data_IF_303107741315
#
_entry.id   IF_303107741315
#
_cell.length_a   1.000
_cell.length_b   1.000
_cell.length_c   1.000
_cell.angle_alpha   90.00
_cell.angle_beta   90.00
_cell.angle_gamma   90.00
#
_symmetry.space_group_name_H-M   'P 1'
#
loop_
_entity.id
_entity.type
_entity.pdbx_description
1 polymer ?
#
# COMPACT_ATOMS: atom_id res chain seq x y z
N UNK A 1 -27.45 5.25 -23.27
CA UNK A 1 -25.65 5.56 -22.74
C UNK A 1 -25.52 5.40 -21.42
N UNK A 2 -25.74 6.11 -20.55
CA UNK A 2 -25.35 6.30 -19.18
C UNK A 2 -25.49 4.81 -18.56
N UNK A 3 -26.38 3.61 -18.84
CA UNK A 3 -26.25 2.31 -18.54
C UNK A 3 -25.02 1.72 -18.64
N UNK A 4 -24.32 1.53 -19.66
CA UNK A 4 -23.11 0.71 -20.46
C UNK A 4 -21.92 2.11 -19.70
N UNK A 5 -22.13 3.08 -19.18
CA UNK A 5 -21.18 3.88 -19.03
C UNK A 5 -21.01 2.87 -17.05
N UNK A 6 -22.30 3.39 -16.90
CA UNK A 6 -22.48 2.81 -15.51
C UNK A 6 -21.56 1.29 -15.17
N UNK A 7 -22.60 0.26 -16.33
CA UNK A 7 -21.25 -1.15 -15.84
C UNK A 7 -20.32 -1.49 -15.90
N UNK A 8 -19.57 -0.55 -17.09
CA UNK A 8 -17.92 0.07 -17.06
C UNK A 8 -17.76 -0.04 -16.07
N UNK A 9 -17.87 1.20 -15.47
CA UNK A 9 -17.30 1.63 -14.00
C UNK A 9 -17.48 0.77 -12.70
N UNK A 10 -18.47 -0.16 -13.08
CA UNK A 10 -19.03 -0.84 -11.86
C UNK A 10 -17.86 -2.43 -11.81
N UNK A 11 -17.57 -3.03 -13.14
CA UNK A 11 -16.76 -3.82 -13.27
C UNK A 11 -15.22 -3.37 -13.16
N UNK A 12 -15.06 -1.74 -13.55
CA UNK A 12 -13.65 -1.37 -12.60
C UNK A 12 -13.65 -1.09 -11.77
N UNK A 13 -14.32 -1.06 -11.18
CA UNK A 13 -14.27 -0.42 -9.39
C UNK A 13 -14.00 -2.11 -8.43
N UNK A 14 -14.94 -3.29 -9.27
CA UNK A 14 -14.81 -4.70 -8.93
C UNK A 14 -13.17 -5.35 -9.17
N UNK A 15 -12.57 -4.94 -10.12
CA UNK A 15 -11.60 -5.13 -10.73
C UNK A 15 -10.11 -4.75 -9.89
N UNK A 16 -10.65 -3.49 -9.59
CA UNK A 16 -9.65 -3.12 -8.19
C UNK A 16 -9.93 -3.33 -7.65
N UNK A 17 -10.75 -3.38 -6.68
CA UNK A 17 -11.03 -4.20 -5.19
C UNK A 17 -10.36 -5.20 -4.80
N UNK A 18 -10.92 -6.04 -6.44
CA UNK A 18 -10.18 -7.24 -6.29
C UNK A 18 -8.22 -7.31 -5.88
N UNK A 19 -7.64 -6.49 -7.11
CA UNK A 19 -6.33 -6.06 -7.35
C UNK A 19 -5.87 -5.73 -5.67
N UNK A 20 -6.99 -4.80 -5.16
CA UNK A 20 -6.57 -4.24 -3.87
C UNK A 20 -5.99 -5.51 -2.93
N UNK A 21 -7.15 -6.59 -2.75
CA UNK A 21 -7.30 -7.54 -1.94
C UNK A 21 -5.85 -8.44 -1.75
N UNK A 22 -5.50 -8.52 -2.73
CA UNK A 22 -4.81 -9.15 -3.66
C UNK A 22 -3.50 -8.83 -2.47
N UNK A 23 -3.07 -6.82 -3.42
CA UNK A 23 -1.86 -6.77 -2.62
C UNK A 23 -1.80 -6.87 -1.12
N UNK A 24 -2.83 -6.44 -0.68
CA UNK A 24 -2.96 -5.80 0.81
C UNK A 24 -2.66 -7.58 1.06
N UNK A 25 -3.50 -8.44 0.54
CA UNK A 25 -3.45 -10.21 1.61
C UNK A 25 -1.61 -10.98 1.56
N UNK A 26 -0.94 -10.25 -0.14
CA UNK A 26 0.39 -10.92 -0.56
C UNK A 26 1.54 -9.81 0.05
N UNK A 27 0.79 -8.48 0.44
CA UNK A 27 2.15 -7.57 1.14
C UNK A 27 2.91 -6.73 -0.34
N UNK A 28 2.23 -6.77 -1.07
CA UNK A 28 2.76 -6.68 -2.65
C UNK A 28 3.12 -5.33 -2.52
N UNK A 29 3.64 -4.46 -1.73
CA UNK A 29 3.39 -3.09 -1.88
C UNK A 29 3.84 -2.36 -3.44
N UNK A 30 5.01 -3.14 -3.98
CA UNK A 30 5.18 -2.66 -5.44
C UNK A 30 4.00 -2.14 -6.26
N UNK A 31 3.06 -3.19 -6.48
CA UNK A 31 2.16 -2.71 -7.34
C UNK A 31 0.94 -1.82 -6.56
N UNK A 32 1.11 -1.18 -5.33
CA UNK A 32 0.15 -0.64 -4.72
C UNK A 32 -0.12 0.50 -5.57
N UNK A 33 0.74 1.47 -6.36
CA UNK A 33 0.79 2.93 -6.84
C UNK A 33 0.19 2.80 -7.94
N UNK A 34 0.44 1.26 -8.73
CA UNK A 34 -0.42 1.28 -9.84
C UNK A 34 -2.12 1.60 -9.71
N UNK A 35 -2.38 0.65 -8.47
CA UNK A 35 -3.58 0.40 -7.95
C UNK A 35 -4.28 1.83 -7.34
N UNK A 36 -3.68 2.57 -6.90
CA UNK A 36 -4.24 3.81 -6.36
C UNK A 36 -4.38 5.18 -7.29
N UNK A 37 -3.56 4.97 -8.53
CA UNK A 37 -3.67 5.69 -9.81
C UNK A 37 -5.18 4.83 -10.62
N UNK A 38 -5.86 3.71 -10.60
CA UNK A 38 -6.73 3.28 -10.95
C UNK A 38 -8.16 3.30 -10.20
N UNK A 39 -8.08 3.83 -9.13
CA UNK A 39 -8.71 3.48 -7.85
C UNK A 39 -9.03 5.26 -8.26
N UNK A 40 -8.29 6.44 -8.06
CA UNK A 40 -8.85 8.00 -8.69
C UNK A 40 -9.23 8.01 -10.24
N UNK A 41 -8.69 7.32 -10.48
CA UNK A 41 -9.46 7.57 -12.47
C UNK A 41 -10.88 6.86 -12.05
N UNK A 42 -11.31 5.77 -11.16
CA UNK A 42 -12.68 5.47 -11.05
C UNK A 42 -13.58 6.52 -10.06
N UNK A 43 -12.98 6.94 -9.54
CA UNK A 43 -13.43 7.75 -8.51
C UNK A 43 -13.47 9.45 -9.38
N UNK A 44 -12.85 9.69 -9.90
CA UNK A 44 -12.77 10.68 -11.34
C UNK A 44 -14.13 10.48 -12.02
N UNK A 45 -14.56 9.37 -12.90
CA UNK A 45 -15.26 9.07 -13.53
C UNK A 45 -16.37 8.80 -12.70
N UNK A 46 -16.49 8.68 -11.57
CA UNK A 46 -17.97 8.47 -10.96
C UNK A 46 -18.28 9.98 -10.63
N UNK A 47 -17.65 10.90 -10.11
CA UNK A 47 -17.76 12.32 -9.47
C UNK A 47 -18.51 13.28 -10.81
N UNK A 48 -18.09 12.54 -12.29
CA UNK A 48 -18.85 13.02 -13.40
C UNK A 48 -20.45 12.45 -13.58
N UNK A 49 -20.76 11.32 -12.94
CA UNK A 49 -21.77 10.91 -13.69
C UNK A 49 -23.03 11.43 -12.39
N UNK A 50 -24.14 12.07 -12.70
CA UNK A 50 -25.48 12.22 -12.39
C UNK A 50 -26.02 11.48 -11.54
N UNK A 51 -26.41 10.55 -11.96
CA UNK A 51 -27.02 8.94 -11.18
C UNK A 51 -26.22 7.56 -11.54
N UNK A 52 -25.50 7.41 -10.33
CA UNK A 52 -24.27 6.34 -9.99
C UNK A 52 -24.87 4.96 -9.74
N UNK A 53 -26.32 5.41 -9.06
CA UNK A 53 -26.92 4.57 -8.61
C UNK A 53 -26.60 3.51 -7.85
N UNK A 54 -27.19 2.74 -6.95
CA UNK A 54 -26.69 2.21 -5.40
C UNK A 54 -25.69 1.00 -5.49
N UNK A 55 -25.56 0.08 -6.36
CA UNK A 55 -24.60 -0.94 -6.46
C UNK A 55 -23.33 -0.18 -6.84
N UNK A 56 -22.95 0.95 -7.78
CA UNK A 56 -21.84 1.30 -7.73
C UNK A 56 -21.26 1.96 -5.92
N UNK A 57 -22.19 3.11 -5.04
CA UNK A 57 -22.08 3.57 -4.44
C UNK A 57 -21.21 2.35 -3.52
N UNK A 58 -22.32 1.36 -3.20
CA UNK A 58 -21.92 0.28 -2.16
C UNK A 58 -20.40 -0.53 -2.79
N UNK A 59 -20.30 -0.81 -3.68
CA UNK A 59 -18.45 -1.47 -4.03
C UNK A 59 -17.51 -0.13 -4.18
N UNK A 60 -18.10 1.48 -4.12
CA UNK A 60 -17.47 2.58 -3.65
C UNK A 60 -17.14 2.50 -2.58
N UNK A 61 -17.88 2.50 -1.36
CA UNK A 61 -17.97 2.06 -0.02
C UNK A 61 -17.05 0.86 0.58
N UNK A 62 -17.28 -0.45 -0.28
CA UNK A 62 -16.49 -1.72 0.14
C UNK A 62 -14.74 -1.16 -0.05
N UNK A 63 -14.50 -0.69 -1.52
CA UNK A 63 -13.12 -0.22 -2.14
C UNK A 63 -12.94 0.98 -0.97
N UNK A 64 -13.48 1.66 -0.38
CA UNK A 64 -12.91 3.10 0.57
C UNK A 64 -12.79 1.80 2.17
N UNK A 65 -13.13 0.79 2.47
CA UNK A 65 -13.06 0.31 3.72
C UNK A 65 -11.73 -0.46 3.51
N UNK A 66 -11.38 -1.02 2.30
CA UNK A 66 -10.45 -1.28 2.51
C UNK A 66 -8.75 -0.49 1.48
N UNK A 67 -8.99 -0.44 1.11
CA UNK A 67 -8.35 0.96 1.10
C UNK A 67 -7.58 1.93 2.37
N UNK A 68 -8.19 1.85 3.28
CA UNK A 68 -8.03 2.01 4.75
C UNK A 68 -7.09 1.10 5.44
N UNK A 69 -7.74 0.21 5.14
CA UNK A 69 -7.06 -1.50 6.01
C UNK A 69 -5.44 -1.15 5.04
N UNK A 70 -5.38 -0.68 3.65
CA UNK A 70 -4.54 -1.15 2.85
C UNK A 70 -2.89 0.42 3.63
N UNK A 71 -3.68 1.33 3.84
CA UNK A 71 -2.52 2.45 4.01
C UNK A 71 -2.06 2.47 5.51
N UNK A 72 -3.09 1.31 6.33
CA UNK A 72 -2.55 0.93 7.30
C UNK A 72 -1.37 0.22 7.48
N UNK A 73 -1.18 -1.16 6.78
CA UNK A 73 -0.56 -2.33 6.58
C UNK A 73 0.41 -1.74 6.02
N UNK A 74 0.36 -0.68 4.70
CA UNK A 74 1.21 -0.14 4.00
C UNK A 74 2.06 0.64 5.77
N UNK A 75 1.87 1.58 6.33
CA UNK A 75 2.31 2.10 7.38
C UNK A 75 2.89 1.11 8.62
N UNK A 76 2.62 0.41 8.67
CA UNK A 76 2.98 -0.99 9.13
C UNK A 76 4.65 -1.62 8.31
N UNK A 77 4.45 -1.71 7.48
CA UNK A 77 5.56 -2.20 6.66
C UNK A 77 6.59 -1.28 6.37
N UNK A 78 6.36 0.23 6.42
CA UNK A 78 7.36 1.08 6.65
C UNK A 78 7.97 1.55 7.36
N UNK A 79 7.15 0.97 8.65
CA UNK A 79 7.70 1.16 10.35
C UNK A 79 8.27 -0.01 10.77
N UNK A 80 8.41 -1.68 10.08
CA UNK A 80 8.93 -2.44 10.25
C UNK A 80 10.75 -2.42 9.31
N UNK A 81 10.29 -1.91 8.23
CA UNK A 81 11.74 -1.50 7.28
C UNK A 81 12.47 -0.73 8.25
N UNK A 82 11.90 0.47 8.68
CA UNK A 82 12.15 1.56 9.75
C UNK A 82 13.42 0.79 10.69
N UNK A 83 12.79 -0.39 11.34
CA UNK A 83 13.24 -0.84 12.78
C UNK A 83 14.51 -1.93 12.32
N UNK A 84 14.33 -2.19 10.95
CA UNK A 84 15.56 -3.41 10.65
C UNK A 84 16.60 -2.83 10.42
N UNK A 85 16.36 -1.36 9.37
CA UNK A 85 17.27 -0.47 9.11
C UNK A 85 18.04 0.16 10.59
N UNK A 86 17.60 -0.02 11.66
CA UNK A 86 18.08 1.02 12.90
C UNK A 86 18.54 -0.34 13.50
N UNK A 87 18.51 -1.84 13.42
CA UNK A 87 18.83 -2.69 13.87
C UNK A 87 20.36 -2.94 13.48
N UNK A 88 20.35 -3.02 11.96
CA UNK A 88 21.64 -3.19 10.88
C UNK A 88 22.79 -1.85 11.21
N UNK A 89 22.35 -0.76 12.10
CA UNK A 89 22.59 0.22 12.52
C UNK A 89 23.76 0.35 13.19
N UNK A 90 22.71 -0.19 14.47
CA UNK A 90 23.07 -0.38 15.63
C UNK A 90 24.34 -1.91 15.58
N UNK A 91 24.37 -2.86 14.78
CA UNK A 91 24.75 -4.25 14.33
C UNK A 91 26.08 -3.54 13.88
N UNK A 92 26.43 -2.16 13.35
CA UNK A 92 27.58 -2.60 12.81
C UNK A 92 28.26 -1.50 13.44
N UNK A 93 28.17 -0.49 14.08
CA UNK A 93 28.71 0.36 15.24
C UNK A 93 29.20 -0.41 16.26
N UNK A 94 28.48 -1.62 16.92
CA UNK A 94 28.54 -2.84 17.90
C UNK A 94 30.00 -3.38 17.41
N UNK A 95 29.87 -3.97 16.03
CA UNK A 95 30.82 -4.55 15.61
C UNK A 95 32.12 -3.29 15.36
N UNK A 96 32.14 -2.05 14.93
CA UNK A 96 33.32 -1.17 14.79
C UNK A 96 33.74 -1.09 15.78
N UNK A 97 32.76 -0.80 17.77
CA UNK A 97 33.59 -0.49 18.77
C UNK A 97 34.38 -1.83 19.49
N UNK A 98 34.32 -3.40 18.75
CA UNK A 98 34.63 -4.25 19.31
C UNK A 98 36.37 -4.27 18.51
N UNK A 99 35.89 -4.10 17.14
CA UNK A 99 37.50 -4.13 16.29
C UNK A 99 38.05 -2.82 16.75
N UNK A 100 37.82 -1.84 16.97
CA UNK A 100 38.49 -0.66 17.82
C UNK A 100 39.62 -1.15 19.17
N UNK A 101 38.47 -1.82 20.41
CA UNK A 101 38.84 -2.43 21.10
C UNK A 101 40.05 -3.37 21.02
N UNK A 102 39.85 -4.66 19.99
CA UNK A 102 40.95 -5.18 19.78
C UNK A 102 41.94 -4.67 19.00
N UNK A 103 42.39 -3.55 18.51
CA UNK A 103 43.63 -2.93 17.60
C UNK A 103 43.97 -2.15 18.85
N UNK A 104 43.35 -2.16 19.60
CA UNK A 104 43.37 -1.30 20.92
C UNK A 104 44.45 -2.17 22.11
N UNK A 105 44.03 -3.11 21.85
CA UNK A 105 44.99 -4.35 22.65
C UNK A 105 45.87 -5.26 22.29
N UNK A 106 45.69 -5.66 20.86
CA UNK A 106 46.69 -6.21 20.41
C UNK A 106 47.47 -5.39 20.20
N UNK A 107 48.36 -4.53 20.21
CA UNK A 107 49.21 -3.24 20.16
C UNK A 107 50.12 -3.34 21.24
N UNK A 108 50.22 -4.19 22.16
CA UNK A 108 50.87 -4.36 23.78
C UNK A 108 52.04 -5.89 23.43
#
# INVERSE_FOLDING_TARGET
MQSAARRQLLLRFVAVHEQLAEVVQSKGWERFAAIDVSVRECLQALSTMTEPGEELLRVKQQLKQLYAQAIKACAQACEHLRQSLLTHLEYAEGRSAYLRVDLFQGGR
#
